data_IF_832228529467
#
_entry.id   IF_832228529467
#
_cell.length_a   1.000
_cell.length_b   1.000
_cell.length_c   1.000
_cell.angle_alpha   90.00
_cell.angle_beta   90.00
_cell.angle_gamma   90.00
#
_symmetry.space_group_name_H-M   'P 1'
#
loop_
_entity.id
_entity.type
_entity.pdbx_description
1 polymer ?
#
# COMPACT_ATOMS: atom_id res chain seq x y z
N UNK A 1 -31.50 16.44 -47.33
CA UNK A 1 -30.41 16.96 -46.86
C UNK A 1 -30.34 16.59 -45.80
N UNK A 2 -28.81 16.66 -45.51
CA UNK A 2 -28.23 16.13 -44.57
C UNK A 2 -28.63 16.74 -43.60
N UNK A 3 -28.77 16.94 -41.92
CA UNK A 3 -29.33 17.09 -41.03
C UNK A 3 -28.65 17.91 -40.29
N UNK A 4 -28.49 19.56 -40.35
CA UNK A 4 -27.54 19.94 -39.76
C UNK A 4 -27.00 19.79 -38.48
N UNK A 5 -25.89 18.69 -37.73
CA UNK A 5 -25.48 19.05 -36.14
C UNK A 5 -25.71 20.01 -35.58
N UNK A 6 -25.19 21.61 -36.24
CA UNK A 6 -25.54 22.53 -35.21
C UNK A 6 -26.66 22.06 -34.28
N UNK A 7 -27.99 22.09 -34.42
CA UNK A 7 -29.01 22.43 -33.76
C UNK A 7 -29.24 21.16 -32.62
N UNK A 8 -28.34 19.52 -33.35
CA UNK A 8 -28.02 18.56 -31.61
C UNK A 8 -27.23 19.44 -30.70
N UNK A 9 -26.08 19.67 -30.97
CA UNK A 9 -25.31 20.43 -29.98
C UNK A 9 -25.85 21.64 -28.93
N UNK A 10 -26.35 22.34 -30.28
CA UNK A 10 -27.91 23.51 -29.70
C UNK A 10 -28.23 23.18 -28.24
N UNK A 11 -29.02 22.02 -28.52
CA UNK A 11 -30.06 21.63 -27.92
C UNK A 11 -29.04 20.99 -26.38
N UNK A 12 -28.02 20.70 -26.74
CA UNK A 12 -27.16 19.76 -25.16
C UNK A 12 -26.24 20.92 -24.80
N UNK A 13 -26.36 22.12 -25.25
CA UNK A 13 -25.33 22.89 -24.60
C UNK A 13 -26.74 23.60 -23.62
N UNK A 14 -27.97 23.87 -24.53
CA UNK A 14 -29.35 23.89 -23.45
C UNK A 14 -29.68 23.64 -22.47
N UNK A 15 -29.69 21.81 -22.65
CA UNK A 15 -29.68 21.41 -21.54
C UNK A 15 -28.94 21.41 -20.07
N UNK A 16 -27.45 20.94 -20.69
CA UNK A 16 -26.36 21.10 -19.73
C UNK A 16 -26.21 22.46 -19.21
N UNK A 17 -26.74 23.62 -19.73
CA UNK A 17 -26.92 25.42 -19.19
C UNK A 17 -28.00 25.14 -18.16
N UNK A 18 -29.48 24.36 -18.58
CA UNK A 18 -30.27 24.36 -17.59
C UNK A 18 -30.06 23.29 -16.13
N UNK A 19 -29.14 22.17 -16.31
CA UNK A 19 -28.45 21.52 -15.08
C UNK A 19 -27.53 22.20 -14.47
N UNK A 20 -27.02 23.34 -15.12
CA UNK A 20 -25.77 24.23 -14.11
C UNK A 20 -26.79 24.97 -13.65
N UNK A 21 -27.76 25.35 -14.20
CA UNK A 21 -28.56 26.82 -13.65
C UNK A 21 -29.10 26.00 -12.27
N UNK A 22 -29.38 24.97 -12.45
CA UNK A 22 -30.34 23.63 -11.34
C UNK A 22 -28.99 23.90 -9.92
N UNK A 23 -28.20 23.60 -10.41
CA UNK A 23 -26.85 22.97 -9.45
C UNK A 23 -26.50 24.39 -8.53
N UNK A 24 -26.55 25.69 -9.32
CA UNK A 24 -26.21 27.25 -9.06
C UNK A 24 -26.95 27.20 -8.11
N UNK A 25 -28.43 26.93 -7.92
CA UNK A 25 -29.21 27.07 -6.85
C UNK A 25 -28.78 26.23 -5.79
N UNK A 26 -28.60 25.49 -5.93
CA UNK A 26 -28.42 24.23 -4.72
C UNK A 26 -26.71 24.41 -4.44
N UNK A 27 -26.27 25.14 -5.00
CA UNK A 27 -24.37 25.42 -4.99
C UNK A 27 -24.34 26.10 -3.64
N UNK A 28 -25.20 26.89 -2.79
CA UNK A 28 -24.97 28.22 -1.90
C UNK A 28 -25.30 27.02 -0.83
N UNK A 29 -25.04 25.96 -0.48
CA UNK A 29 -25.75 24.95 0.67
C UNK A 29 -24.73 23.67 0.91
N UNK A 30 -24.60 23.24 -0.45
CA UNK A 30 -23.92 21.96 -0.72
C UNK A 30 -22.06 22.13 -1.50
N UNK A 31 -21.14 21.56 -0.66
CA UNK A 31 -20.09 21.29 -1.54
C UNK A 31 -20.10 20.63 -2.64
N UNK A 32 -21.00 19.48 -2.41
CA UNK A 32 -20.51 18.48 -3.39
C UNK A 32 -21.26 19.36 -4.75
N UNK A 33 -22.40 19.92 -5.36
CA UNK A 33 -22.99 20.76 -6.14
C UNK A 33 -22.44 21.97 -6.53
N UNK A 34 -21.48 22.10 -5.88
CA UNK A 34 -20.62 23.48 -6.04
C UNK A 34 -19.47 22.58 -6.96
N UNK A 35 -18.88 21.60 -6.31
CA UNK A 35 -17.68 20.85 -7.46
C UNK A 35 -18.36 20.00 -8.06
N UNK A 36 -19.63 19.85 -8.46
CA UNK A 36 -20.28 19.16 -9.57
C UNK A 36 -20.48 20.40 -10.79
N UNK A 37 -21.34 21.23 -9.80
CA UNK A 37 -21.03 22.79 -11.40
C UNK A 37 -20.00 23.31 -11.83
N UNK A 38 -18.37 23.34 -10.75
CA UNK A 38 -17.70 23.30 -11.63
C UNK A 38 -17.21 22.89 -13.22
N UNK A 39 -17.79 20.88 -12.32
CA UNK A 39 -16.90 20.35 -13.51
C UNK A 39 -18.18 20.33 -14.77
N UNK A 40 -19.13 20.43 -14.59
CA UNK A 40 -20.18 20.87 -15.62
C UNK A 40 -20.24 21.99 -15.98
N UNK A 41 -19.35 23.39 -15.79
CA UNK A 41 -18.71 24.51 -16.61
C UNK A 41 -17.82 24.61 -17.07
N UNK A 42 -17.02 23.50 -16.50
CA UNK A 42 -15.62 23.10 -17.48
C UNK A 42 -15.98 22.82 -18.87
N UNK A 43 -16.82 21.36 -19.01
CA UNK A 43 -17.28 20.51 -20.31
C UNK A 43 -18.23 21.71 -20.99
N UNK A 44 -19.14 22.20 -20.65
CA UNK A 44 -19.95 23.77 -21.13
C UNK A 44 -18.84 24.69 -21.49
N UNK A 45 -17.79 24.80 -21.34
CA UNK A 45 -16.98 25.71 -22.00
C UNK A 45 -16.23 25.32 -23.05
N UNK A 46 -15.66 24.19 -23.16
CA UNK A 46 -15.58 23.32 -23.91
C UNK A 46 -16.05 23.13 -25.09
N UNK A 47 -17.34 22.61 -24.96
CA UNK A 47 -18.46 22.27 -25.75
C UNK A 47 -18.67 23.49 -26.83
N UNK A 48 -18.72 24.78 -25.98
CA UNK A 48 -19.39 25.86 -26.44
C UNK A 48 -17.86 26.34 -27.23
N UNK A 49 -16.63 26.52 -27.13
CA UNK A 49 -15.61 26.53 -27.96
C UNK A 49 -15.23 25.85 -29.10
N UNK A 50 -15.70 24.67 -29.28
CA UNK A 50 -15.81 23.77 -30.22
C UNK A 50 -16.98 24.29 -31.17
N UNK A 51 -18.11 24.60 -30.48
CA UNK A 51 -19.31 25.59 -30.92
C UNK A 51 -19.21 26.88 -31.93
N UNK A 52 -18.47 27.63 -31.54
CA UNK A 52 -18.10 29.03 -31.38
C UNK A 52 -16.63 28.67 -32.96
N UNK A 53 -16.07 27.48 -32.86
CA UNK A 53 -15.29 27.62 -34.25
C UNK A 53 -15.48 26.95 -35.02
N UNK A 54 -17.01 26.20 -35.04
CA UNK A 54 -17.51 25.97 -36.35
C UNK A 54 -18.03 27.03 -36.81
N UNK A 55 -19.57 27.99 -35.70
CA UNK A 55 -19.73 28.97 -36.55
C UNK A 55 -18.43 30.22 -37.11
N UNK A 56 -17.29 30.03 -36.64
CA UNK A 56 -16.31 31.06 -37.13
C UNK A 56 -15.69 30.61 -38.78
N UNK A 57 -15.89 29.41 -38.31
CA UNK A 57 -15.47 28.52 -40.14
C UNK A 57 -16.43 28.94 -40.89
N UNK A 58 -17.76 28.87 -40.76
CA UNK A 58 -19.26 29.52 -41.63
C UNK A 58 -18.93 30.88 -42.08
N UNK A 59 -18.47 32.09 -40.77
CA UNK A 59 -18.37 32.74 -41.14
C UNK A 59 -17.43 33.42 -42.31
N UNK A 60 -15.93 32.41 -41.95
CA UNK A 60 -14.79 32.99 -42.68
C UNK A 60 -15.03 32.54 -44.20
N UNK A 61 -15.72 31.34 -44.45
CA UNK A 61 -16.18 30.46 -45.59
C UNK A 61 -17.63 31.33 -46.36
N UNK A 62 -17.68 30.90 -47.48
CA UNK A 62 -18.84 31.58 -47.33
C UNK A 62 -20.63 30.82 -46.88
N UNK A 63 -21.03 31.33 -46.30
CA UNK A 63 -22.12 30.92 -45.84
C UNK A 63 -23.10 30.04 -46.30
N UNK A 64 -23.28 31.10 -47.50
CA UNK A 64 -24.07 29.92 -48.79
C UNK A 64 -23.37 28.67 -49.14
N UNK A 65 -22.28 28.19 -49.54
CA UNK A 65 -21.59 27.34 -49.65
C UNK A 65 -22.19 26.14 -48.85
N UNK A 66 -22.60 26.66 -47.51
CA UNK A 66 -23.51 25.79 -46.18
C UNK A 66 -24.77 25.38 -46.20
N UNK A 67 -25.66 26.40 -47.08
CA UNK A 67 -26.59 26.89 -46.98
C UNK A 67 -27.28 27.54 -45.98
N UNK A 68 -26.34 28.05 -45.28
CA UNK A 68 -26.76 28.96 -43.84
C UNK A 68 -27.05 30.42 -44.68
N UNK A 69 -27.51 30.77 -44.10
CA UNK A 69 -28.66 32.19 -44.56
C UNK A 69 -27.70 33.25 -43.63
N UNK A 70 -27.30 34.70 -43.81
CA UNK A 70 -27.37 35.81 -42.51
C UNK A 70 -27.69 35.51 -41.48
N UNK A 71 -28.88 35.62 -41.93
CA UNK A 71 -29.88 35.33 -40.79
C UNK A 71 -29.79 34.32 -39.85
N UNK A 72 -29.49 33.45 -40.35
CA UNK A 72 -29.52 31.99 -39.29
C UNK A 72 -28.13 31.84 -38.81
N UNK A 73 -26.27 32.25 -39.05
CA UNK A 73 -25.17 32.69 -39.07
C UNK A 73 -25.50 33.54 -37.57
N UNK A 74 -26.46 34.38 -38.05
CA UNK A 74 -26.61 35.80 -36.80
C UNK A 74 -26.92 35.26 -35.53
N UNK A 75 -28.49 34.34 -35.44
CA UNK A 75 -28.96 33.62 -34.40
C UNK A 75 -27.84 32.75 -34.04
N UNK A 76 -26.96 31.97 -34.59
CA UNK A 76 -25.61 31.32 -33.86
C UNK A 76 -24.93 31.88 -33.17
N UNK A 77 -24.47 33.26 -33.84
CA UNK A 77 -23.42 34.11 -32.78
C UNK A 77 -24.34 34.74 -31.78
N UNK A 78 -25.16 35.00 -31.96
CA UNK A 78 -25.94 35.79 -30.95
C UNK A 78 -26.12 34.10 -29.41
N UNK A 79 -26.41 33.18 -29.82
CA UNK A 79 -26.86 31.62 -28.94
C UNK A 79 -25.14 31.56 -28.43
N UNK A 80 -24.41 31.78 -29.29
CA UNK A 80 -23.32 31.43 -28.40
C UNK A 80 -22.64 32.67 -27.92
N UNK A 81 -23.08 33.80 -27.72
CA UNK A 81 -22.67 35.01 -26.83
C UNK A 81 -23.34 34.68 -25.49
N UNK A 82 -24.63 34.43 -25.84
CA UNK A 82 -25.83 34.24 -24.51
C UNK A 82 -24.96 33.39 -23.72
N UNK A 83 -24.79 32.13 -23.83
CA UNK A 83 -23.96 30.97 -23.05
C UNK A 83 -22.27 31.70 -22.81
N UNK A 84 -21.96 32.01 -23.08
CA UNK A 84 -20.63 32.85 -22.85
C UNK A 84 -20.94 33.91 -21.58
N UNK A 85 -21.87 34.29 -21.70
CA UNK A 85 -22.37 35.48 -20.62
C UNK A 85 -22.93 34.43 -19.48
N UNK A 86 -23.45 33.27 -19.92
CA UNK A 86 -24.36 33.32 -18.53
C UNK A 86 -22.96 32.29 -17.91
N UNK A 87 -22.17 31.20 -18.65
CA UNK A 87 -20.96 30.80 -18.32
C UNK A 87 -20.16 31.89 -17.14
N UNK A 88 -19.80 32.87 -18.01
CA UNK A 88 -19.45 33.45 -16.92
C UNK A 88 -20.02 33.98 -15.63
N UNK A 89 -21.04 34.30 -15.81
CA UNK A 89 -21.97 34.69 -14.60
C UNK A 89 -21.83 33.42 -13.09
N UNK A 90 -22.03 32.54 -14.04
CA UNK A 90 -22.30 31.41 -12.54
C UNK A 90 -21.07 30.66 -12.73
N UNK A 91 -19.66 31.14 -12.99
CA UNK A 91 -18.17 31.24 -12.87
C UNK A 91 -17.62 31.94 -11.82
N UNK A 92 -18.44 33.09 -12.05
CA UNK A 92 -17.75 34.17 -11.14
C UNK A 92 -18.04 34.20 -9.97
N UNK A 93 -19.37 33.68 -9.83
CA UNK A 93 -20.39 33.77 -8.53
C UNK A 93 -19.77 32.26 -7.70
N UNK A 94 -19.57 31.24 -8.58
CA UNK A 94 -18.74 29.97 -7.84
C UNK A 94 -17.34 30.57 -7.42
N UNK A 95 -16.25 31.72 -7.74
CA UNK A 95 -15.26 31.42 -7.52
C UNK A 95 -14.88 32.50 -6.40
N UNK A 96 -16.46 33.58 -6.44
CA UNK A 96 -16.66 34.31 -4.83
C UNK A 96 -16.79 33.41 -4.08
N UNK A 97 -18.17 32.40 -4.41
CA UNK A 97 -18.54 31.71 -2.66
C UNK A 97 -16.92 30.81 -2.41
N UNK A 98 -16.34 30.02 -3.45
CA UNK A 98 -15.19 29.42 -3.31
C UNK A 98 -13.94 30.33 -2.30
N UNK A 99 -13.95 31.36 -2.58
CA UNK A 99 -12.98 32.07 -2.27
C UNK A 99 -13.28 32.48 -0.52
N UNK A 100 -14.18 32.18 -0.47
CA UNK A 100 -15.04 32.18 0.95
C UNK A 100 -14.30 30.79 1.93
N UNK A 101 -13.18 30.74 2.80
CA UNK A 101 -12.37 29.50 3.39
C UNK A 101 -13.45 28.63 3.76
N UNK A 102 -14.11 27.94 3.09
CA UNK A 102 -14.81 27.22 3.84
C UNK A 102 -14.76 26.46 5.20
N UNK A 103 -15.43 26.94 6.08
CA UNK A 103 -15.04 25.90 7.49
C UNK A 103 -14.71 24.26 7.05
N UNK A 104 -15.59 23.48 6.38
CA UNK A 104 -15.37 22.35 5.51
C UNK A 104 -13.88 22.04 5.45
N UNK A 105 -12.73 23.17 4.21
CA UNK A 105 -11.93 22.60 3.63
C UNK A 105 -10.74 22.78 5.26
N UNK A 106 -11.05 24.24 5.93
CA UNK A 106 -10.04 23.88 7.82
C UNK A 106 -10.14 22.87 8.22
N UNK A 107 -11.56 22.37 8.60
CA UNK A 107 -12.02 21.22 9.40
C UNK A 107 -11.65 19.96 8.45
N UNK A 108 -11.23 19.88 7.41
CA UNK A 108 -10.21 18.87 6.68
C UNK A 108 -9.30 18.65 7.12
N UNK A 109 -8.39 19.93 6.43
CA UNK A 109 -7.30 20.21 7.22
C UNK A 109 -6.78 19.78 8.45
N UNK A 110 -7.41 20.05 9.27
CA UNK A 110 -7.30 19.78 10.91
C UNK A 110 -7.28 18.67 11.52
N UNK A 111 -8.19 17.70 10.74
CA UNK A 111 -8.43 16.41 11.19
C UNK A 111 -7.50 15.49 9.93
N UNK A 112 -6.90 15.79 9.48
CA UNK A 112 -5.63 14.96 8.18
C UNK A 112 -4.59 15.46 9.34
N UNK A 113 -4.07 16.68 10.00
CA UNK A 113 -2.93 16.84 11.42
C UNK A 113 -3.44 16.28 12.27
N UNK A 114 -4.82 15.94 12.87
CA UNK A 114 -4.68 15.01 14.00
C UNK A 114 -4.44 13.71 13.35
N UNK A 115 -4.75 13.28 12.15
CA UNK A 115 -4.32 12.31 12.40
C UNK A 115 -2.63 11.78 11.50
N UNK A 116 -2.46 12.47 11.30
CA UNK A 116 -0.60 12.31 10.87
C UNK A 116 -0.54 12.56 12.42
N UNK A 117 -0.49 13.45 13.19
CA UNK A 117 0.44 13.59 14.87
C UNK A 117 -0.28 12.36 15.19
N UNK A 118 -1.16 11.52 15.61
CA UNK A 118 -1.42 9.89 15.79
C UNK A 118 -0.32 9.00 15.23
N UNK A 119 -0.11 9.36 13.95
CA UNK A 119 0.99 8.17 12.90
C UNK A 119 2.52 8.13 13.69
N UNK A 120 2.95 9.67 14.23
CA UNK A 120 4.29 9.94 14.41
C UNK A 120 4.08 9.34 16.25
N UNK A 121 2.96 9.18 16.80
CA UNK A 121 3.05 8.37 18.24
C UNK A 121 3.28 7.10 18.10
N UNK A 122 2.59 6.44 16.92
CA UNK A 122 3.05 5.50 16.65
C UNK A 122 4.31 4.68 16.12
N UNK A 123 5.22 5.67 15.43
CA UNK A 123 6.20 5.74 14.91
C UNK A 123 7.53 5.71 16.23
N UNK A 124 7.18 6.69 17.40
CA UNK A 124 7.69 6.95 18.52
C UNK A 124 8.17 5.42 19.12
N UNK A 125 6.41 4.90 19.16
CA UNK A 125 6.80 3.45 20.08
C UNK A 125 7.42 2.40 19.32
N UNK A 126 6.94 2.38 18.28
CA UNK A 126 7.92 1.36 17.08
C UNK A 126 9.57 1.66 17.63
N UNK A 127 9.93 2.74 17.64
CA UNK A 127 11.06 3.45 17.94
C UNK A 127 11.86 2.68 18.96
N UNK A 128 11.00 3.08 20.10
CA UNK A 128 11.34 2.48 21.45
C UNK A 128 11.48 0.59 22.06
N UNK A 129 10.77 0.77 20.40
CA UNK A 129 10.63 -0.83 20.63
C UNK A 129 11.83 -1.68 19.93
N UNK A 130 12.11 -0.78 18.38
CA UNK A 130 13.24 -1.09 17.67
C UNK A 130 14.79 -1.18 18.84
N UNK A 131 14.56 -0.01 19.76
CA UNK A 131 15.74 0.36 20.74
C UNK A 131 16.20 -0.55 21.44
N UNK A 132 14.73 -1.49 22.37
CA UNK A 132 14.92 -2.25 23.28
C UNK A 132 15.37 -3.82 22.54
N UNK A 133 15.21 -3.88 20.99
CA UNK A 133 15.29 -5.18 20.92
C UNK A 133 16.70 -5.28 19.91
N UNK A 134 17.13 -3.85 19.89
CA UNK A 134 19.00 -3.54 19.25
C UNK A 134 19.43 -4.05 20.71
N UNK A 135 19.12 -3.28 21.86
CA UNK A 135 19.62 -3.87 22.98
C UNK A 135 20.04 -5.68 23.30
N UNK A 136 18.82 -6.07 23.25
CA UNK A 136 18.58 -7.53 23.53
C UNK A 136 20.03 -8.30 22.23
N UNK A 137 19.39 -7.76 21.12
CA UNK A 137 20.72 -8.69 19.77
C UNK A 137 21.74 -7.94 20.27
N UNK A 138 22.10 -6.90 21.07
CA UNK A 138 23.47 -6.70 21.53
C UNK A 138 24.36 -7.75 22.48
N UNK A 139 23.03 -7.69 23.31
CA UNK A 139 23.76 -8.54 24.54
C UNK A 139 23.78 -10.21 24.33
N UNK A 140 22.38 -10.78 23.11
CA UNK A 140 22.90 -12.02 22.69
C UNK A 140 24.23 -12.24 22.02
N UNK A 141 24.30 -11.24 21.15
CA UNK A 141 26.14 -11.22 20.55
C UNK A 141 26.85 -11.62 21.23
N UNK A 142 27.15 -10.71 22.69
CA UNK A 142 28.00 -11.13 23.59
C UNK A 142 28.07 -12.48 24.24
N UNK A 143 26.96 -13.12 24.66
CA UNK A 143 26.65 -13.79 25.10
C UNK A 143 26.73 -15.35 24.23
N UNK A 144 26.56 -14.98 22.91
CA UNK A 144 26.94 -15.84 21.73
C UNK A 144 28.50 -16.32 21.65
N UNK A 145 29.18 -15.41 21.80
CA UNK A 145 30.69 -15.35 21.84
C UNK A 145 31.24 -16.21 22.73
N UNK A 146 30.65 -15.66 23.80
CA UNK A 146 31.21 -16.22 25.09
C UNK A 146 30.22 -17.83 24.44
N UNK A 147 29.48 -18.21 24.70
CA UNK A 147 29.28 -19.30 24.26
C UNK A 147 30.02 -20.01 23.09
N UNK A 148 30.63 -19.65 22.16
CA UNK A 148 31.81 -20.13 21.16
C UNK A 148 32.87 -20.54 22.12
N UNK A 149 33.41 -19.67 22.86
CA UNK A 149 34.49 -19.80 23.62
C UNK A 149 34.47 -20.98 24.57
N UNK A 150 33.32 -20.95 25.02
CA UNK A 150 32.87 -22.01 26.33
C UNK A 150 32.49 -23.73 25.29
N UNK A 151 31.56 -23.60 24.44
CA UNK A 151 32.05 -25.28 23.16
C UNK A 151 33.45 -25.33 22.98
N UNK A 152 34.36 -24.40 23.14
CA UNK A 152 35.66 -25.44 22.97
C UNK A 152 36.56 -25.85 24.32
N UNK A 153 35.98 -25.27 25.38
CA UNK A 153 36.00 -26.02 26.59
C UNK A 153 35.17 -27.35 26.64
N UNK A 154 34.35 -27.38 26.22
CA UNK A 154 33.16 -28.67 26.26
C UNK A 154 33.79 -29.68 25.07
N UNK A 155 34.34 -29.02 24.24
CA UNK A 155 34.72 -30.71 23.31
C UNK A 155 36.40 -30.91 23.85
N UNK A 156 37.17 -30.36 24.70
CA UNK A 156 38.36 -30.50 25.30
C UNK A 156 37.86 -31.59 26.60
N UNK A 157 36.64 -31.38 27.02
CA UNK A 157 36.33 -32.16 28.03
C UNK A 157 35.35 -33.54 27.70
N UNK A 158 34.63 -33.43 26.32
CA UNK A 158 34.16 -34.90 25.48
C UNK A 158 35.68 -35.60 25.07
N UNK A 159 36.89 -34.93 24.94
CA UNK A 159 37.83 -35.79 24.08
C UNK A 159 38.37 -36.71 25.59
N UNK A 160 38.67 -35.87 26.53
CA UNK A 160 39.09 -36.54 27.86
C UNK A 160 38.07 -37.43 28.34
N UNK A 161 36.86 -37.87 28.60
CA UNK A 161 35.45 -38.47 28.96
C UNK A 161 35.55 -39.49 27.85
N UNK A 162 35.52 -39.04 26.63
CA UNK A 162 36.01 -40.34 26.01
C UNK A 162 37.36 -40.75 25.55
N UNK A 163 37.89 -40.88 25.97
CA UNK A 163 39.71 -41.17 26.27
C UNK A 163 39.72 -42.07 27.38
N UNK A 164 39.18 -41.49 28.68
CA UNK A 164 38.68 -42.38 29.56
C UNK A 164 37.87 -43.43 29.63
N UNK A 165 36.82 -43.28 28.93
CA UNK A 165 35.67 -44.39 28.76
C UNK A 165 36.57 -45.24 27.87
N UNK A 166 36.78 -44.90 27.29
CA UNK A 166 38.39 -46.21 26.09
C UNK A 166 38.70 -46.81 26.72
N UNK A 167 39.71 -46.07 27.89
CA UNK A 167 40.44 -46.97 28.95
C UNK A 167 39.10 -47.70 29.96
N UNK A 168 38.59 -47.30 30.11
CA UNK A 168 37.38 -47.95 31.40
C UNK A 168 36.89 -49.39 30.01
N UNK A 169 36.79 -49.35 29.04
CA UNK A 169 36.47 -50.22 27.92
C UNK A 169 37.55 -51.24 27.97
N UNK A 170 38.64 -50.85 27.86
CA UNK A 170 39.78 -52.16 27.23
C UNK A 170 40.00 -52.43 29.13
N UNK A 171 39.68 -52.25 30.38
CA UNK A 171 39.80 -52.86 31.28
C UNK A 171 38.78 -53.84 31.55
N UNK A 172 37.48 -53.45 31.46
CA UNK A 172 36.36 -54.11 31.13
C UNK A 172 36.48 -55.33 30.51
N UNK A 173 37.10 -55.13 29.06
CA UNK A 173 37.54 -56.45 28.29
C UNK A 173 38.80 -57.79 28.81
N UNK A 174 39.57 -56.91 29.45
CA UNK A 174 40.51 -57.51 30.30
C UNK A 174 39.65 -58.05 31.50
N UNK A 175 38.84 -57.60 31.85
CA UNK A 175 38.12 -58.26 33.26
C UNK A 175 37.42 -59.41 32.66
N UNK A 176 36.45 -59.36 31.47
CA UNK A 176 36.16 -60.63 30.99
C UNK A 176 37.12 -61.34 30.47
N UNK A 177 37.95 -61.38 29.64
CA UNK A 177 38.97 -62.15 29.99
C UNK A 177 39.49 -63.14 30.72
N UNK A 178 39.57 -61.99 32.00
CA UNK A 178 40.09 -62.69 33.17
C UNK A 178 39.21 -63.81 33.94
N UNK A 179 38.23 -63.53 33.87
CA UNK A 179 36.57 -64.12 34.58
C UNK A 179 36.82 -65.43 33.91
N UNK A 180 36.49 -65.11 32.68
CA UNK A 180 36.38 -66.57 31.38
C UNK A 180 37.44 -67.61 32.00
N UNK A 181 38.54 -66.99 31.60
CA UNK A 181 39.80 -67.69 32.17
C UNK A 181 39.76 -68.50 33.33
N UNK A 182 39.31 -67.84 34.43
CA UNK A 182 39.49 -68.52 36.08
C UNK A 182 38.54 -69.29 36.33
N UNK A 183 37.34 -69.07 35.26
CA UNK A 183 35.80 -70.12 35.60
C UNK A 183 36.59 -71.56 34.51
N UNK A 184 36.99 -71.20 33.44
CA UNK A 184 37.21 -72.61 32.60
C UNK A 184 38.30 -73.35 33.71
N UNK A 185 39.47 -72.81 34.27
CA UNK A 185 40.13 -73.13 35.34
C UNK A 185 39.67 -73.94 36.16
N UNK A 186 38.83 -73.55 37.16
CA UNK A 186 37.78 -73.89 38.13
C UNK A 186 36.85 -75.62 37.64
N UNK A 187 36.73 -74.94 36.24
CA UNK A 187 35.68 -76.10 36.03
C UNK A 187 36.35 -77.39 35.32
N UNK A 188 37.57 -77.26 34.79
CA UNK A 188 38.43 -78.24 34.78
C UNK A 188 39.12 -78.74 35.93
N UNK A 189 39.17 -77.98 37.27
CA UNK A 189 39.69 -78.57 38.50
C UNK A 189 39.18 -79.34 38.84
N UNK A 190 37.32 -78.92 39.04
CA UNK A 190 36.19 -79.59 39.59
C UNK A 190 36.32 -80.94 39.13
N UNK A 191 36.24 -80.75 37.58
CA UNK A 191 35.65 -81.87 36.37
C UNK A 191 37.34 -82.89 37.21
N UNK A 192 38.48 -82.67 37.18
CA UNK A 192 39.73 -83.44 37.72
C UNK A 192 39.60 -83.61 39.14
N UNK A 193 39.19 -83.13 40.37
CA UNK A 193 38.72 -83.85 41.73
C UNK A 193 37.89 -84.78 41.56
N UNK A 194 36.85 -84.47 41.05
CA UNK A 194 35.12 -85.71 40.88
C UNK A 194 35.96 -86.69 40.15
N UNK A 195 36.70 -86.62 39.05
CA UNK A 195 36.95 -87.98 38.30
C UNK A 195 37.91 -88.79 39.13
N UNK A 196 39.00 -88.34 39.88
CA UNK A 196 39.30 -88.75 41.42
C UNK A 196 38.91 -89.58 42.35
N UNK A 197 37.96 -88.77 43.00
CA UNK A 197 37.08 -89.33 43.99
C UNK A 197 36.05 -90.48 43.77
N UNK A 198 35.77 -90.80 42.52
CA UNK A 198 35.49 -92.09 41.90
C UNK A 198 35.64 -93.40 41.73
N UNK A 199 37.24 -93.04 41.76
CA UNK A 199 38.08 -94.13 41.61
C UNK A 199 38.14 -94.79 42.86
#
# INVERSE_FOLDING_TARGET
MPRDPYHDFEKDIENSLRRAESLFQKSSRDDKARRELSTTLDSLRQDLDDVKETVQVVEQSDASRFGIDAVELDRRKRFVQKCESTIHRLSSHLTSVMAQPSVSLAWEKEQQQQLLAHQDQALDTIGSSLYTLREQAQLIGQEADEHVLMLGELDTDVDRTQSQLQHAMVRMDKLIAQTDARLGGWCVWILIVARTRRN
#
